data_IF_084870535134
#
_entry.id   IF_084870535134
#
_cell.length_a   1.000
_cell.length_b   1.000
_cell.length_c   1.000
_cell.angle_alpha   90.00
_cell.angle_beta   90.00
_cell.angle_gamma   90.00
#
_symmetry.space_group_name_H-M   'P 1'
#
loop_
_entity.id
_entity.type
_entity.pdbx_description
1 polymer ?
#
# COMPACT_ATOMS: atom_id res chain seq x y z
N UNK A 1 -57.99 30.77 -33.96
CA UNK A 1 -57.83 29.34 -33.27
C UNK A 1 -56.26 28.80 -33.53
N UNK A 2 -55.34 29.27 -32.52
CA UNK A 2 -53.79 28.98 -32.65
C UNK A 2 -53.19 28.89 -31.92
N UNK A 3 -54.38 28.05 -30.77
CA UNK A 3 -53.16 27.16 -29.13
C UNK A 3 -53.84 26.01 -29.57
N UNK A 4 -54.08 25.07 -30.54
CA UNK A 4 -54.00 24.11 -30.48
C UNK A 4 -52.79 23.23 -31.57
N UNK A 5 -51.91 23.92 -31.47
CA UNK A 5 -50.70 23.26 -32.43
C UNK A 5 -48.97 24.27 -31.93
N UNK A 6 -49.39 23.62 -30.11
CA UNK A 6 -48.43 23.97 -29.51
C UNK A 6 -47.85 23.09 -28.32
N UNK A 7 -49.10 22.40 -28.34
CA UNK A 7 -48.77 21.40 -27.22
C UNK A 7 -48.27 19.73 -27.40
N UNK A 8 -48.40 19.63 -29.17
CA UNK A 8 -47.63 18.36 -29.95
C UNK A 8 -46.54 18.73 -30.62
N UNK A 9 -45.88 19.83 -29.98
CA UNK A 9 -43.90 19.84 -29.72
C UNK A 9 -43.15 19.32 -28.84
N UNK A 10 -44.26 19.42 -27.62
CA UNK A 10 -43.20 19.08 -26.58
C UNK A 10 -43.19 17.65 -25.88
N UNK A 11 -43.97 16.84 -26.70
CA UNK A 11 -44.36 15.64 -26.15
C UNK A 11 -43.02 14.51 -26.92
N UNK A 12 -42.26 15.32 -28.48
CA UNK A 12 -41.18 14.53 -29.13
C UNK A 12 -39.72 14.65 -28.57
N UNK A 13 -39.73 15.03 -27.21
CA UNK A 13 -38.37 15.92 -26.44
C UNK A 13 -37.56 15.53 -25.38
N UNK A 14 -38.46 13.82 -25.26
CA UNK A 14 -38.68 13.47 -23.77
C UNK A 14 -37.85 11.72 -24.26
N UNK A 15 -37.82 11.74 -25.89
CA UNK A 15 -37.26 9.95 -26.04
C UNK A 15 -36.05 10.28 -26.65
N UNK A 16 -34.99 10.69 -26.39
CA UNK A 16 -33.52 9.91 -26.19
C UNK A 16 -32.70 10.18 -25.07
N UNK A 17 -33.17 9.37 -24.07
CA UNK A 17 -32.21 9.23 -22.51
C UNK A 17 -32.30 7.86 -22.42
N UNK A 18 -32.30 6.83 -23.19
CA UNK A 18 -32.36 5.37 -22.63
C UNK A 18 -31.07 4.41 -22.75
N UNK A 19 -30.31 4.48 -22.35
CA UNK A 19 -29.66 3.31 -22.20
C UNK A 19 -28.71 3.61 -20.63
N UNK A 20 -28.86 3.95 -19.53
CA UNK A 20 -29.07 3.42 -17.88
C UNK A 20 -28.74 1.96 -17.58
N UNK A 21 -27.40 1.21 -17.80
CA UNK A 21 -27.22 -0.02 -17.26
C UNK A 21 -27.82 0.08 -15.99
N UNK A 22 -28.77 -0.52 -15.67
CA UNK A 22 -29.40 -0.73 -14.38
C UNK A 22 -28.31 -1.67 -13.89
N UNK A 23 -27.43 -1.68 -13.12
CA UNK A 23 -26.79 -2.52 -12.08
C UNK A 23 -27.70 -3.28 -11.37
N UNK A 24 -28.84 -4.05 -11.67
CA UNK A 24 -29.35 -4.53 -10.36
C UNK A 24 -29.06 -4.38 -8.81
N UNK A 25 -30.12 -4.41 -8.19
CA UNK A 25 -30.00 -5.07 -6.82
C UNK A 25 -29.08 -6.29 -6.36
N UNK A 26 -28.33 -5.43 -5.82
CA UNK A 26 -27.22 -6.60 -4.90
C UNK A 26 -28.33 -6.70 -3.81
N UNK A 27 -28.62 -8.12 -3.12
CA UNK A 27 -29.62 -7.81 -1.91
C UNK A 27 -28.62 -7.86 -0.89
N UNK A 28 -29.17 -7.15 0.37
CA UNK A 28 -28.88 -6.70 1.54
C UNK A 28 -28.16 -8.23 2.04
N UNK A 29 -26.91 -7.97 2.47
CA UNK A 29 -26.51 -8.80 2.99
C UNK A 29 -27.08 -9.58 4.29
N UNK A 30 -28.08 -10.96 4.10
CA UNK A 30 -28.27 -11.48 5.03
C UNK A 30 -27.58 -12.62 6.09
N UNK A 31 -28.28 -12.27 7.32
CA UNK A 31 -27.14 -12.63 8.38
C UNK A 31 -26.83 -13.76 8.28
N UNK A 32 -25.58 -14.15 8.10
CA UNK A 32 -24.73 -15.14 8.05
C UNK A 32 -24.78 -15.49 10.01
N UNK A 33 -26.11 -16.09 10.27
CA UNK A 33 -25.22 -17.29 11.60
C UNK A 33 -25.12 -18.83 10.86
N UNK A 34 -23.70 -19.26 10.83
CA UNK A 34 -23.50 -20.54 10.55
C UNK A 34 -24.05 -21.36 11.53
N UNK A 35 -24.75 -21.59 12.06
CA UNK A 35 -25.76 -23.03 12.42
C UNK A 35 -24.86 -24.53 11.28
N UNK A 36 -24.43 -25.23 12.58
CA UNK A 36 -23.80 -26.26 11.80
C UNK A 36 -24.87 -27.39 11.00
N UNK A 37 -25.91 -26.96 10.54
CA UNK A 37 -26.41 -27.28 9.45
C UNK A 37 -26.61 -26.71 7.98
N UNK A 38 -25.79 -26.68 6.72
CA UNK A 38 -25.55 -26.45 6.00
C UNK A 38 -26.71 -26.92 4.78
N UNK A 39 -27.86 -26.16 4.26
CA UNK A 39 -28.56 -25.77 3.26
C UNK A 39 -28.52 -25.39 1.82
N UNK A 40 -29.17 -25.55 1.53
CA UNK A 40 -28.74 -25.22 -0.55
C UNK A 40 -28.19 -23.52 -0.88
N UNK A 41 -28.14 -22.44 0.49
CA UNK A 41 -27.50 -21.45 0.31
C UNK A 41 -26.19 -21.07 0.48
N UNK A 42 -25.42 -22.18 1.25
CA UNK A 42 -24.56 -22.56 2.04
C UNK A 42 -23.58 -23.12 0.64
N UNK A 43 -23.85 -23.70 -0.58
CA UNK A 43 -23.57 -24.24 -1.70
C UNK A 43 -23.47 -22.88 -2.61
N UNK A 44 -24.30 -22.25 -2.60
CA UNK A 44 -24.10 -20.98 -3.09
C UNK A 44 -22.93 -19.49 -2.87
N UNK A 45 -23.19 -19.77 -1.66
CA UNK A 45 -21.81 -19.35 -1.17
C UNK A 45 -20.48 -19.79 -1.63
N UNK A 46 -20.50 -20.86 -0.82
CA UNK A 46 -19.37 -22.06 -1.68
C UNK A 46 -19.33 -21.57 -3.38
N UNK A 47 -20.07 -21.77 -3.77
CA UNK A 47 -19.76 -21.56 -5.12
C UNK A 47 -19.36 -20.12 -5.70
N UNK A 48 -19.80 -19.10 -4.98
CA UNK A 48 -19.48 -17.91 -4.97
C UNK A 48 -17.82 -17.30 -4.54
N UNK A 49 -17.61 -18.29 -3.86
CA UNK A 49 -15.95 -18.35 -3.02
C UNK A 49 -14.61 -19.13 -4.06
N UNK A 50 -15.57 -20.15 -4.53
CA UNK A 50 -15.11 -21.05 -5.88
C UNK A 50 -14.23 -19.93 -6.94
N UNK A 51 -15.84 -19.64 -7.53
CA UNK A 51 -15.90 -18.17 -8.68
C UNK A 51 -14.68 -17.09 -8.36
N UNK A 52 -14.67 -16.87 -7.23
CA UNK A 52 -13.85 -15.50 -7.20
C UNK A 52 -12.54 -16.33 -6.85
N UNK A 53 -12.23 -17.77 -6.23
CA UNK A 53 -11.01 -18.26 -6.39
C UNK A 53 -10.88 -18.72 -7.71
N UNK A 54 -11.73 -18.60 -9.18
CA UNK A 54 -11.17 -19.58 -10.18
C UNK A 54 -11.12 -17.90 -11.26
N UNK A 55 -11.92 -16.42 -10.72
CA UNK A 55 -11.55 -15.01 -11.05
C UNK A 55 -9.72 -14.74 -11.20
N UNK A 56 -9.65 -15.63 -9.79
CA UNK A 56 -8.49 -14.39 -9.01
C UNK A 56 -7.49 -15.43 -10.06
N UNK A 57 -7.72 -16.92 -10.25
CA UNK A 57 -6.79 -18.11 -11.14
C UNK A 57 -6.77 -18.12 -12.37
N UNK A 58 -7.83 -17.50 -12.84
CA UNK A 58 -7.87 -16.83 -14.56
C UNK A 58 -7.28 -15.57 -15.00
N UNK A 59 -7.12 -14.49 -14.02
CA UNK A 59 -6.30 -13.19 -13.93
C UNK A 59 -5.11 -13.55 -13.76
N UNK A 60 -4.55 -14.46 -12.93
CA UNK A 60 -3.28 -15.13 -13.33
C UNK A 60 -2.48 -15.67 -14.19
N UNK A 61 -3.49 -16.52 -15.01
CA UNK A 61 -3.44 -17.39 -16.10
C UNK A 61 -3.29 -16.69 -17.49
N UNK A 62 -3.90 -15.24 -17.79
CA UNK A 62 -4.18 -14.28 -18.65
C UNK A 62 -2.92 -13.52 -18.72
N UNK A 63 -1.89 -13.69 -17.37
CA UNK A 63 -0.93 -12.83 -17.31
C UNK A 63 0.42 -14.16 -18.17
N UNK A 64 0.32 -14.72 -18.87
CA UNK A 64 1.20 -15.76 -19.41
C UNK A 64 1.65 -14.92 -21.03
N UNK A 65 2.14 -14.23 -21.27
CA UNK A 65 3.00 -14.17 -21.82
C UNK A 65 4.58 -13.97 -21.66
N UNK A 66 5.31 -14.43 -21.80
CA UNK A 66 6.80 -14.67 -22.08
C UNK A 66 7.21 -14.35 -20.55
N UNK A 67 7.41 -15.62 -19.50
CA UNK A 67 7.63 -16.04 -18.07
C UNK A 67 8.95 -15.90 -18.27
N UNK A 68 9.50 -14.91 -17.89
CA UNK A 68 10.98 -15.02 -17.37
C UNK A 68 10.87 -15.76 -16.05
N UNK A 69 11.27 -17.30 -16.06
CA UNK A 69 11.18 -17.97 -15.09
C UNK A 69 12.64 -17.58 -14.59
N UNK A 70 12.93 -16.36 -13.90
CA UNK A 70 14.00 -16.88 -13.06
C UNK A 70 14.02 -18.31 -12.10
N UNK A 71 14.98 -19.34 -11.99
CA UNK A 71 14.88 -20.64 -11.41
C UNK A 71 15.39 -20.21 -9.95
N UNK A 72 14.65 -20.21 -9.01
CA UNK A 72 14.89 -20.51 -8.00
C UNK A 72 14.85 -21.27 -6.81
N UNK A 73 15.95 -22.11 -7.41
CA UNK A 73 16.58 -23.61 -6.68
C UNK A 73 17.94 -23.79 -6.65
N UNK A 74 18.51 -22.73 -5.34
CA UNK A 74 19.61 -22.69 -4.85
C UNK A 74 19.95 -21.55 -4.03
N UNK A 75 20.44 -21.43 -3.16
CA UNK A 75 21.03 -20.37 -2.67
C UNK A 75 22.78 -19.70 -3.36
N UNK A 76 22.70 -19.75 -4.42
CA UNK A 76 23.68 -18.77 -4.90
C UNK A 76 23.29 -17.97 -5.93
N UNK A 77 24.06 -16.74 -5.55
CA UNK A 77 23.56 -15.23 -5.91
C UNK A 77 23.10 -15.09 -7.54
N UNK A 78 21.86 -14.52 -7.66
CA UNK A 78 21.42 -14.41 -8.97
C UNK A 78 22.20 -12.84 -9.57
N UNK A 79 22.98 -13.09 -10.46
CA UNK A 79 23.59 -11.53 -11.44
C UNK A 79 22.00 -11.23 -12.45
N UNK A 80 21.67 -10.38 -12.35
CA UNK A 80 21.25 -9.95 -13.63
C UNK A 80 22.72 -9.10 -14.53
N UNK A 81 22.91 -9.33 -15.82
CA UNK A 81 23.74 -8.50 -16.88
C UNK A 81 23.13 -8.37 -18.32
N UNK A 82 22.24 -7.03 -17.90
CA UNK A 82 21.14 -7.30 -19.35
C UNK A 82 21.91 -5.80 -20.50
N UNK A 83 22.59 -6.83 -21.51
CA UNK A 83 23.89 -6.16 -22.40
C UNK A 83 23.00 -5.11 -23.39
N UNK A 84 24.04 -4.53 -23.30
CA UNK A 84 24.39 -2.88 -24.31
C UNK A 84 23.26 -2.30 -24.87
N UNK A 85 23.08 -1.04 -24.53
CA UNK A 85 22.72 -0.11 -25.21
C UNK A 85 24.28 0.96 -26.15
N UNK A 86 23.96 1.06 -27.24
CA UNK A 86 25.26 1.53 -28.23
C UNK A 86 26.15 2.75 -27.81
N UNK A 87 25.04 3.42 -27.00
CA UNK A 87 25.65 4.79 -26.53
C UNK A 87 24.90 4.90 -24.99
N UNK A 88 26.70 4.69 -24.06
CA UNK A 88 26.95 6.34 -23.37
C UNK A 88 28.12 5.82 -23.17
N UNK A 89 29.26 6.17 -22.71
CA UNK A 89 30.55 6.24 -22.09
C UNK A 89 30.19 6.65 -20.54
N UNK A 90 30.10 5.31 -19.86
CA UNK A 90 29.58 5.97 -18.55
C UNK A 90 29.87 5.12 -17.49
N UNK A 91 30.62 5.11 -16.26
CA UNK A 91 31.01 3.75 -14.69
C UNK A 91 29.70 3.00 -14.87
N UNK A 92 29.45 1.91 -15.23
CA UNK A 92 28.56 0.80 -15.05
C UNK A 92 28.04 1.04 -13.42
N UNK A 93 27.09 1.26 -13.58
CA UNK A 93 26.66 1.37 -12.14
C UNK A 93 26.14 -0.12 -11.40
N UNK A 94 26.70 -0.02 -10.27
CA UNK A 94 26.50 -1.57 -9.12
C UNK A 94 25.65 -1.46 -8.20
N UNK A 95 24.28 -2.21 -7.87
CA UNK A 95 23.20 -1.93 -7.22
C UNK A 95 23.36 -3.39 -6.16
N UNK A 96 23.54 -3.64 -5.24
CA UNK A 96 23.27 -4.78 -4.41
C UNK A 96 22.18 -4.71 -3.80
N UNK A 97 21.27 -5.87 -3.70
CA UNK A 97 19.99 -5.87 -2.69
C UNK A 97 19.98 -6.92 -1.51
N UNK A 98 20.34 -6.51 -0.61
CA UNK A 98 20.06 -7.58 0.63
C UNK A 98 18.71 -8.09 1.20
N UNK A 99 18.46 -8.94 0.56
CA UNK A 99 17.25 -9.73 1.25
C UNK A 99 17.31 -10.71 2.89
N UNK A 100 16.41 -9.87 3.64
CA UNK A 100 16.79 -11.45 4.75
C UNK A 100 14.95 -11.99 4.50
N UNK A 101 15.08 -12.82 3.36
CA UNK A 101 14.08 -13.72 2.61
C UNK A 101 12.40 -14.19 3.53
N UNK A 102 13.25 -14.86 4.43
CA UNK A 102 12.56 -15.44 5.04
C UNK A 102 11.52 -14.63 6.06
N UNK A 103 12.10 -13.26 6.21
CA UNK A 103 11.20 -12.38 7.31
C UNK A 103 10.42 -11.28 6.37
N UNK A 104 10.88 -11.06 4.97
CA UNK A 104 10.25 -10.07 4.60
C UNK A 104 9.39 -10.69 3.42
N UNK A 105 9.58 -11.92 2.70
CA UNK A 105 8.74 -12.79 1.90
C UNK A 105 8.37 -12.23 0.28
N UNK A 106 7.23 -11.75 0.53
CA UNK A 106 6.77 -11.10 -1.06
C UNK A 106 7.30 -10.01 -0.96
N UNK A 107 7.80 -8.91 -0.12
CA UNK A 107 8.82 -7.79 -0.69
C UNK A 107 10.06 -8.23 -1.08
N UNK A 108 10.94 -9.43 -0.86
CA UNK A 108 11.73 -9.70 -1.73
C UNK A 108 11.72 -10.06 -2.91
N UNK A 109 10.58 -10.32 -3.92
CA UNK A 109 10.17 -10.32 -5.33
C UNK A 109 10.28 -8.55 -6.00
N UNK A 110 9.03 -8.30 -5.03
CA UNK A 110 8.43 -6.82 -5.71
C UNK A 110 9.63 -5.87 -5.62
N UNK A 111 10.58 -5.88 -4.40
CA UNK A 111 12.03 -4.91 -4.64
C UNK A 111 12.66 -4.79 -5.26
N UNK A 112 12.99 -6.60 -5.64
CA UNK A 112 14.21 -6.67 -7.14
C UNK A 112 13.75 -6.50 -8.39
N UNK A 113 12.53 -6.46 -8.27
CA UNK A 113 11.66 -6.24 -9.94
C UNK A 113 11.35 -4.48 -9.99
N UNK A 114 11.23 -3.45 -8.87
CA UNK A 114 11.44 -2.34 -8.62
C UNK A 114 12.53 -1.98 -9.19
N UNK A 115 13.75 -2.75 -8.80
CA UNK A 115 15.11 -2.09 -8.73
C UNK A 115 15.45 -2.41 -10.08
N UNK A 116 15.10 -3.26 -11.09
CA UNK A 116 15.58 -3.50 -12.42
C UNK A 116 14.64 -2.74 -13.09
N UNK A 117 12.95 -2.13 -12.97
CA UNK A 117 12.38 -1.21 -13.13
C UNK A 117 12.72 0.04 -13.64
N UNK A 118 13.14 0.51 -12.41
CA UNK A 118 14.26 1.83 -12.21
C UNK A 118 15.70 1.80 -13.05
N UNK A 119 16.52 0.43 -13.27
CA UNK A 119 17.64 0.37 -13.61
C UNK A 119 17.74 0.59 -15.45
N UNK A 120 16.41 -0.30 -15.66
CA UNK A 120 16.15 -0.19 -17.17
C UNK A 120 15.50 1.11 -17.58
N UNK A 121 14.93 2.46 -16.90
CA UNK A 121 14.21 3.32 -17.20
C UNK A 121 15.67 4.11 -17.18
N UNK A 122 16.17 4.36 -16.20
CA UNK A 122 17.58 5.32 -15.98
C UNK A 122 18.38 4.59 -17.46
N UNK A 123 18.71 3.52 -18.09
CA UNK A 123 19.42 2.86 -19.28
C UNK A 123 21.11 3.15 -19.01
N UNK A 124 21.68 2.62 -19.70
CA UNK A 124 23.61 2.51 -19.43
C UNK A 124 23.58 1.55 -18.97
N UNK A 125 24.92 0.51 -19.53
CA UNK A 125 25.59 -0.56 -18.06
C UNK A 125 24.95 -0.62 -17.02
N UNK A 126 24.40 -1.46 -16.03
CA UNK A 126 24.58 -2.19 -14.92
C UNK A 126 24.53 -2.96 -14.52
N UNK A 127 25.01 -3.55 -13.12
CA UNK A 127 25.65 -4.73 -12.47
C UNK A 127 24.29 -4.80 -11.41
N UNK A 128 23.11 -5.68 -11.22
CA UNK A 128 22.87 -6.11 -9.78
C UNK A 128 22.36 -7.18 -9.14
N UNK A 129 23.09 -7.62 -8.63
CA UNK A 129 22.68 -8.80 -7.73
C UNK A 129 22.25 -8.72 -6.33
N UNK A 130 21.35 -10.05 -5.96
CA UNK A 130 20.68 -10.24 -4.83
C UNK A 130 21.53 -11.15 -3.82
N UNK A 131 21.75 -10.30 -2.86
CA UNK A 131 21.86 -11.29 -1.92
C UNK A 131 21.04 -11.58 -0.49
N UNK A 132 20.65 -12.88 -0.45
CA UNK A 132 19.62 -13.63 0.50
C UNK A 132 20.40 -13.84 1.52
N UNK A 133 19.82 -12.58 2.81
CA UNK A 133 20.59 -13.26 4.42
C UNK A 133 19.82 -14.17 5.07
N UNK A 134 18.79 -14.68 4.24
CA UNK A 134 17.96 -15.41 5.00
C UNK A 134 17.06 -15.09 5.79
N UNK A 135 17.88 -14.41 7.20
CA UNK A 135 16.64 -13.91 8.19
C UNK A 135 17.61 -12.98 8.81
N UNK A 136 17.50 -11.83 9.94
CA UNK A 136 17.98 -10.60 10.49
C UNK A 136 18.74 -11.16 11.54
N UNK A 137 19.33 -11.81 11.71
CA UNK A 137 20.65 -12.47 12.68
C UNK A 137 21.54 -11.47 12.25
N UNK A 138 22.57 -11.26 13.51
CA UNK A 138 24.04 -10.81 13.35
C UNK A 138 24.82 -11.38 12.24
N UNK A 139 25.09 -12.87 12.98
CA UNK A 139 25.99 -13.52 11.72
C UNK A 139 25.89 -13.35 10.44
N UNK A 140 24.10 -13.61 10.49
CA UNK A 140 23.71 -13.43 8.56
C UNK A 140 23.90 -11.94 8.26
N UNK A 141 23.61 -11.39 8.53
CA UNK A 141 23.70 -9.94 7.73
C UNK A 141 24.98 -9.63 7.86
N UNK A 142 25.76 -9.88 8.77
CA UNK A 142 27.29 -9.39 8.53
C UNK A 142 28.04 -10.30 7.95
N UNK A 143 27.89 -11.25 7.42
CA UNK A 143 28.46 -12.54 6.44
C UNK A 143 27.83 -11.60 4.83
N UNK A 144 26.50 -11.32 4.54
CA UNK A 144 25.97 -10.78 3.89
C UNK A 144 26.79 -9.46 3.41
N UNK A 145 26.93 -8.79 4.48
CA UNK A 145 27.50 -7.68 4.09
C UNK A 145 29.15 -7.73 3.42
N UNK A 146 29.58 -8.42 4.47
CA UNK A 146 31.10 -8.42 3.96
C UNK A 146 31.19 -9.22 2.22
N UNK A 147 30.45 -9.71 2.18
CA UNK A 147 29.84 -10.64 0.52
C UNK A 147 29.90 -9.09 -0.23
N UNK A 148 28.99 -8.13 -0.01
CA UNK A 148 28.73 -6.95 -0.78
C UNK A 148 30.06 -6.02 -0.63
N UNK A 149 30.66 -6.04 0.33
CA UNK A 149 31.86 -4.94 -0.08
C UNK A 149 32.87 -6.03 -0.81
N UNK A 150 32.87 -6.99 -0.96
CA UNK A 150 34.07 -8.12 -1.58
C UNK A 150 33.64 -7.71 -3.00
N UNK A 151 32.02 -7.91 -3.06
CA UNK A 151 31.67 -7.61 -4.58
C UNK A 151 32.17 -6.10 -5.05
N UNK A 152 32.22 -5.28 -4.50
CA UNK A 152 32.78 -3.69 -4.27
C UNK A 152 31.54 -2.70 -5.15
N UNK A 153 30.49 -3.47 -4.65
CA UNK A 153 29.15 -2.45 -4.80
C UNK A 153 28.91 -1.27 -3.54
N UNK A 154 28.80 -0.57 -3.93
CA UNK A 154 28.85 1.06 -3.20
C UNK A 154 27.46 1.54 -2.96
N UNK A 155 26.58 0.67 -3.55
CA UNK A 155 25.33 0.95 -3.47
C UNK A 155 24.20 -0.34 -2.97
N UNK A 156 23.63 0.16 -1.22
CA UNK A 156 22.69 -1.26 -1.34
C UNK A 156 21.26 -0.90 -1.15
N UNK A 157 20.56 -1.80 -1.12
CA UNK A 157 18.88 -1.36 -1.27
C UNK A 157 19.02 -2.55 -0.02
N UNK A 158 18.03 -1.81 1.26
CA UNK A 158 18.20 -3.67 2.11
C UNK A 158 16.47 -3.05 2.94
N UNK A 159 15.88 -3.98 2.03
CA UNK A 159 14.44 -4.02 2.83
C UNK A 159 14.15 -4.88 4.46
N UNK A 160 14.68 -4.51 5.41
CA UNK A 160 14.86 -4.66 6.64
C UNK A 160 13.72 -4.79 7.90
N UNK A 161 13.09 -5.51 8.59
CA UNK A 161 12.78 -4.60 9.81
C UNK A 161 13.83 -3.83 10.69
N UNK A 162 13.19 -3.26 11.65
CA UNK A 162 13.87 -2.39 12.77
C UNK A 162 14.72 -2.46 12.96
N UNK A 163 14.90 -3.98 13.39
CA UNK A 163 15.63 -4.85 14.21
C UNK A 163 16.89 -4.80 13.14
N UNK A 164 16.93 -5.11 11.73
CA UNK A 164 17.73 -5.51 10.63
C UNK A 164 18.59 -4.13 10.62
N UNK A 165 17.57 -3.08 10.50
CA UNK A 165 18.10 -1.75 10.61
C UNK A 165 19.27 -1.38 11.47
N UNK A 166 18.74 -1.53 12.85
CA UNK A 166 19.79 -1.35 13.98
C UNK A 166 21.13 -2.53 13.57
N UNK A 167 21.05 -3.46 13.31
CA UNK A 167 22.26 -4.46 13.41
C UNK A 167 22.70 -3.93 12.27
N UNK A 168 22.66 -3.74 10.63
CA UNK A 168 23.37 -2.75 9.71
C UNK A 168 23.56 -1.78 10.50
N UNK A 169 23.13 -0.59 11.03
CA UNK A 169 23.82 1.11 11.49
C UNK A 169 24.81 0.26 12.60
N UNK A 170 24.86 -0.59 13.36
CA UNK A 170 25.69 -1.12 14.34
C UNK A 170 27.31 -1.45 13.42
N UNK A 171 27.16 -1.92 12.38
CA UNK A 171 27.93 -3.37 11.92
C UNK A 171 28.52 -2.53 10.46
N UNK A 172 27.56 -1.19 9.28
CA UNK A 172 28.47 -1.06 8.27
C UNK A 172 28.63 0.49 8.27
N UNK A 173 29.77 1.42 7.89
CA UNK A 173 30.08 2.84 7.61
C UNK A 173 30.55 2.95 6.58
N UNK A 174 30.78 2.41 5.74
CA UNK A 174 31.19 2.85 4.35
C UNK A 174 30.50 2.61 3.37
N UNK A 175 29.34 1.26 2.95
CA UNK A 175 28.50 1.21 2.09
C UNK A 175 27.27 2.16 2.02
N UNK A 176 27.20 3.20 1.03
CA UNK A 176 25.79 3.66 1.83
C UNK A 176 24.50 2.75 1.02
N UNK A 177 23.62 2.80 2.37
CA UNK A 177 22.92 1.50 2.06
C UNK A 177 21.63 2.92 2.33
N UNK A 178 20.50 2.01 1.88
CA UNK A 178 19.00 2.77 1.65
C UNK A 178 18.06 1.09 2.37
N UNK A 179 17.29 1.52 3.25
CA UNK A 179 16.20 1.00 3.30
C UNK A 179 14.36 1.75 3.90
N UNK A 180 14.11 0.61 2.75
CA UNK A 180 12.79 1.50 2.35
C UNK A 180 11.77 1.25 3.28
N UNK A 181 12.25 0.28 4.21
CA UNK A 181 10.48 -0.41 4.85
C UNK A 181 10.66 0.34 6.60
N UNK A 182 11.73 0.84 7.00
CA UNK A 182 12.11 1.66 8.06
C UNK A 182 12.23 3.42 8.42
N UNK A 183 11.47 3.80 9.35
CA UNK A 183 11.66 5.41 9.59
C UNK A 183 12.74 5.86 9.85
N UNK A 184 13.47 6.51 9.42
CA UNK A 184 14.44 6.71 10.81
C UNK A 184 14.45 7.61 12.51
N UNK A 185 12.72 7.85 12.53
CA UNK A 185 13.00 8.41 13.71
C UNK A 185 12.18 6.77 14.41
N UNK A 186 11.90 6.07 13.69
CA UNK A 186 11.70 4.42 14.81
C UNK A 186 12.76 3.87 15.24
N UNK A 187 13.94 4.35 14.64
CA UNK A 187 15.35 3.92 15.09
C UNK A 187 16.06 4.30 16.05
N UNK A 188 16.60 4.02 17.27
CA UNK A 188 17.31 4.08 17.96
C UNK A 188 18.89 4.73 17.47
N UNK A 189 19.52 4.58 16.37
CA UNK A 189 21.31 4.66 16.05
C UNK A 189 20.87 4.67 14.70
N UNK A 190 21.74 5.24 14.39
CA UNK A 190 21.73 5.59 12.71
C UNK A 190 22.93 6.46 12.13
N UNK A 191 23.85 5.87 11.09
CA UNK A 191 25.06 6.65 10.44
C UNK A 191 24.91 7.58 9.28
N UNK A 192 25.31 8.18 8.57
CA UNK A 192 25.28 9.22 7.59
C UNK A 192 25.01 8.56 6.43
N UNK A 193 26.05 7.22 6.21
CA UNK A 193 25.97 5.95 4.98
C UNK A 193 24.61 5.53 5.17
N UNK A 194 23.20 5.43 6.27
CA UNK A 194 22.52 4.96 5.84
C UNK A 194 20.92 5.87 5.84
N UNK A 195 20.39 6.20 4.51
CA UNK A 195 19.20 6.18 4.29
C UNK A 195 17.63 5.42 4.36
N UNK A 196 16.79 6.03 5.15
CA UNK A 196 15.57 5.79 5.68
C UNK A 196 14.80 6.10 4.63
N UNK A 197 13.61 5.10 4.06
CA UNK A 197 12.43 4.97 2.99
C UNK A 197 11.25 4.72 3.96
N UNK A 198 11.43 4.71 5.19
CA UNK A 198 9.68 4.17 5.94
C UNK A 198 8.94 5.22 6.06
N UNK A 199 7.48 4.94 5.96
CA UNK A 199 6.04 5.85 6.12
C UNK A 199 6.21 6.79 7.55
N UNK A 200 6.18 8.25 7.45
CA UNK A 200 6.27 8.70 8.10
C UNK A 200 4.29 8.30 8.82
N UNK A 201 4.05 7.62 9.71
CA UNK A 201 2.51 7.34 9.96
C UNK A 201 1.94 8.47 11.20
N UNK A 202 3.04 9.15 11.48
CA UNK A 202 2.49 10.06 12.86
C UNK A 202 1.93 11.83 11.69
N UNK A 203 2.88 11.68 10.60
CA UNK A 203 2.39 12.72 10.02
C UNK A 203 0.76 12.57 9.03
N UNK A 204 0.97 11.37 8.72
CA UNK A 204 -0.28 10.91 8.14
C UNK A 204 -1.83 10.89 9.36
N UNK A 205 -1.41 10.32 10.29
CA UNK A 205 -2.40 10.55 11.68
C UNK A 205 -2.75 11.84 11.70
N UNK A 206 -1.32 12.95 11.90
CA UNK A 206 -1.51 14.28 12.17
C UNK A 206 -2.55 15.31 10.97
N UNK A 207 -2.68 14.62 9.74
CA UNK A 207 -3.44 14.77 8.68
C UNK A 207 -4.56 14.81 8.76
N UNK A 208 -5.31 13.10 8.99
CA UNK A 208 -6.28 12.67 9.62
C UNK A 208 -6.89 13.68 10.51
N UNK A 209 -6.81 13.80 11.28
CA UNK A 209 -6.82 14.32 12.74
C UNK A 209 -7.01 15.92 12.03
N UNK A 210 -6.91 16.87 11.18
CA UNK A 210 -7.40 17.89 11.01
C UNK A 210 -8.87 17.86 10.31
N UNK A 211 -9.03 16.89 9.82
CA UNK A 211 -10.74 16.38 9.33
C UNK A 211 -11.25 15.89 10.23
N UNK A 212 -10.91 15.63 11.42
CA UNK A 212 -11.35 14.75 12.80
C UNK A 212 -12.34 15.51 13.32
N UNK A 213 -13.89 14.65 13.38
CA UNK A 213 -14.64 15.52 14.62
C UNK A 213 -13.70 15.38 16.41
N UNK A 214 -14.33 15.79 16.84
CA UNK A 214 -13.75 15.89 18.53
C UNK A 214 -14.16 14.81 19.03
N UNK A 215 -15.17 13.74 18.68
CA UNK A 215 -15.63 12.39 19.23
C UNK A 215 -14.81 11.31 18.44
N UNK A 216 -14.05 10.78 18.81
CA UNK A 216 -13.05 9.58 18.45
C UNK A 216 -13.17 8.23 18.45
N UNK A 217 -13.07 7.35 17.75
CA UNK A 217 -13.60 5.85 17.21
C UNK A 217 -12.20 5.25 17.10
N UNK A 218 -12.03 4.07 17.75
CA UNK A 218 -10.64 3.75 17.18
C UNK A 218 -10.61 2.52 17.18
N UNK A 219 -10.17 1.45 15.69
CA UNK A 219 -10.78 0.29 15.39
C UNK A 219 -9.21 -0.46 15.14
N UNK A 220 -8.40 -1.41 15.71
CA UNK A 220 -6.96 -1.84 15.43
C UNK A 220 -7.32 -3.28 15.43
N UNK A 221 -6.19 -4.21 15.02
CA UNK A 221 -6.22 -5.59 14.43
C UNK A 221 -5.19 -6.00 15.66
N UNK A 222 -5.23 -5.57 16.57
CA UNK A 222 -4.06 -5.90 17.41
C UNK A 222 -2.47 -6.25 17.12
N UNK A 223 -2.43 -5.78 15.68
CA UNK A 223 -0.82 -5.71 15.12
C UNK A 223 -0.10 -4.82 16.13
N UNK A 224 1.50 -5.02 16.15
CA UNK A 224 2.29 -4.06 16.48
C UNK A 224 1.77 -2.25 15.55
N UNK A 225 2.00 -2.31 14.04
CA UNK A 225 1.44 -1.19 13.80
C UNK A 225 0.08 -0.65 14.38
N UNK A 226 -0.73 -1.50 14.66
CA UNK A 226 -2.48 -0.68 14.99
C UNK A 226 -2.02 0.13 16.21
N UNK A 227 -0.86 -0.78 17.20
CA UNK A 227 -0.93 -0.22 18.89
C UNK A 227 -0.13 1.13 18.08
N UNK A 228 0.87 1.34 17.75
CA UNK A 228 1.45 2.60 17.10
C UNK A 228 1.00 3.44 16.95
N UNK A 229 -0.25 3.33 16.01
CA UNK A 229 -1.27 3.92 15.14
C UNK A 229 -1.91 4.72 16.46
N UNK A 230 -2.40 4.25 16.97
CA UNK A 230 -2.86 4.32 17.92
C UNK A 230 -2.82 5.21 18.78
N UNK A 231 -1.71 5.05 19.44
CA UNK A 231 -0.79 5.81 20.50
C UNK A 231 -0.24 7.08 19.71
N UNK A 232 -0.07 7.37 18.32
CA UNK A 232 0.07 8.39 18.03
C UNK A 232 -1.25 9.60 18.13
N UNK A 233 -2.64 8.63 18.24
CA UNK A 233 -4.09 9.22 18.58
C UNK A 233 -4.13 9.78 19.67
N UNK A 234 -3.71 8.80 20.60
CA UNK A 234 -3.46 9.00 22.08
C UNK A 234 -2.74 10.57 22.21
N UNK A 235 -1.85 10.48 22.03
CA UNK A 235 -0.19 11.32 22.29
C UNK A 235 -0.76 12.67 21.45
N UNK A 236 -1.91 12.74 20.56
CA UNK A 236 -2.27 13.71 19.77
C UNK A 236 -3.09 14.72 20.91
N UNK A 237 -3.80 14.03 22.02
CA UNK A 237 -5.09 14.66 22.77
C UNK A 237 -5.98 15.31 21.51
N UNK A 238 -6.57 14.98 20.78
CA UNK A 238 -6.96 15.87 20.02
C UNK A 238 -8.73 16.16 20.07
N UNK A 239 -9.22 14.65 21.09
CA UNK A 239 -10.76 14.81 20.74
C UNK A 239 -10.47 13.75 21.81
N UNK A 240 -11.96 13.51 22.69
CA UNK A 240 -12.57 12.03 23.65
C UNK A 240 -12.05 11.05 22.63
N UNK A 241 -11.34 9.81 23.17
CA UNK A 241 -11.93 9.10 22.67
C UNK A 241 -13.20 7.90 23.21
N UNK A 242 -14.29 8.18 22.60
CA UNK A 242 -15.31 7.46 22.93
C UNK A 242 -15.38 6.22 22.89
N UNK A 243 -14.62 5.54 21.86
CA UNK A 243 -14.35 3.77 21.72
C UNK A 243 -13.48 3.32 21.03
N UNK A 244 -12.87 2.25 21.71
CA UNK A 244 -11.29 1.51 21.38
C UNK A 244 -11.64 0.34 21.09
N UNK A 245 -11.34 -0.32 19.95
CA UNK A 245 -11.39 -2.08 20.12
C UNK A 245 -10.64 -2.25 18.86
N UNK A 246 -9.68 -3.86 19.67
CA UNK A 246 -8.82 -4.56 18.73
C UNK A 246 -9.73 -5.93 18.30
N UNK A 247 -9.61 -6.15 17.07
CA UNK A 247 -10.61 -7.22 16.02
C UNK A 247 -9.02 -8.07 15.71
N UNK A 248 -8.74 -8.88 16.45
CA UNK A 248 -7.89 -10.03 15.89
C UNK A 248 -8.29 -10.88 14.85
N UNK A 249 -9.86 -11.26 14.87
CA UNK A 249 -10.15 -12.95 14.23
C UNK A 249 -11.38 -11.52 12.97
N UNK A 250 -11.65 -11.70 12.05
CA UNK A 250 -12.50 -11.54 11.02
C UNK A 250 -13.98 -12.19 11.51
N UNK A 251 -13.63 -13.81 12.37
CA UNK A 251 -15.37 -13.97 13.36
C UNK A 251 -15.82 -13.15 14.39
N UNK A 252 -14.59 -12.76 15.04
CA UNK A 252 -15.13 -11.80 16.15
C UNK A 252 -16.64 -11.53 15.95
N UNK A 253 -17.34 -11.55 16.83
CA UNK A 253 -19.04 -10.92 17.02
C UNK A 253 -18.91 -9.56 16.83
N UNK A 254 -18.62 -8.69 15.55
CA UNK A 254 -19.00 -7.83 14.72
C UNK A 254 -20.36 -7.10 15.33
N UNK A 255 -21.18 -8.26 15.35
CA UNK A 255 -22.81 -7.11 15.51
C UNK A 255 -22.62 -7.08 17.31
N UNK A 256 -22.29 -7.81 17.73
CA UNK A 256 -21.83 -7.15 19.66
C UNK A 256 -21.37 -5.78 19.72
N UNK A 257 -20.76 -5.39 19.16
CA UNK A 257 -19.74 -4.20 19.60
C UNK A 257 -20.25 -3.02 18.50
N UNK A 258 -21.05 -3.48 17.36
CA UNK A 258 -21.59 -2.41 16.77
C UNK A 258 -23.19 -2.32 16.40
N UNK A 259 -24.43 -3.18 16.77
CA UNK A 259 -25.24 -3.08 17.27
C UNK A 259 -25.99 -2.55 18.28
N UNK A 260 -26.50 -1.21 18.12
CA UNK A 260 -26.36 -0.16 19.31
C UNK A 260 -25.61 1.12 19.80
N UNK A 261 -24.48 0.41 19.06
CA UNK A 261 -23.88 1.62 20.08
C UNK A 261 -23.36 2.65 19.09
N UNK A 262 -24.22 3.62 19.82
CA UNK A 262 -24.70 4.96 19.35
C UNK A 262 -23.39 5.80 19.54
N UNK A 263 -22.46 5.02 20.57
CA UNK A 263 -21.02 5.82 20.58
C UNK A 263 -20.38 6.44 19.63
N UNK A 264 -20.67 5.45 18.42
CA UNK A 264 -19.75 5.47 17.21
C UNK A 264 -20.64 6.86 15.86
N UNK A 265 -21.52 7.38 16.34
CA UNK A 265 -22.57 8.12 15.98
C UNK A 265 -22.00 9.61 16.00
N UNK A 266 -21.37 10.31 14.70
CA UNK A 266 -20.70 11.45 14.74
C UNK A 266 -19.70 11.72 15.37
N UNK A 267 -18.96 10.35 15.49
CA UNK A 267 -18.02 10.02 15.98
C UNK A 267 -16.16 10.13 14.41
N UNK A 268 -15.57 10.32 14.75
CA UNK A 268 -14.34 10.12 13.50
C UNK A 268 -14.15 8.71 14.21
N UNK A 269 -14.16 7.65 13.10
CA UNK A 269 -13.77 6.30 13.41
C UNK A 269 -12.54 6.27 12.52
N UNK A 270 -11.74 5.69 13.05
CA UNK A 270 -10.10 5.27 12.55
C UNK A 270 -9.96 4.07 12.48
N UNK A 271 -9.59 3.31 11.07
CA UNK A 271 -9.77 1.97 10.64
C UNK A 271 -8.14 2.08 11.02
N UNK A 272 -7.08 1.28 12.04
CA UNK A 272 -6.41 0.97 11.58
C UNK A 272 -5.85 -0.77 12.05
N UNK A 273 -6.14 -0.75 10.92
CA UNK A 273 -6.48 -2.87 10.56
C UNK A 273 -6.24 -2.86 8.99
N UNK A 274 -6.07 -3.83 9.21
CA UNK A 274 -6.06 -4.76 7.63
C UNK A 274 -6.71 -4.64 6.84
N UNK A 275 -7.12 -4.12 5.20
CA UNK A 275 -7.57 -4.10 4.14
C UNK A 275 -8.62 -4.72 4.27
N UNK A 276 -9.16 -5.81 4.46
CA UNK A 276 -10.18 -7.02 4.30
C UNK A 276 -11.00 -6.61 5.83
N UNK A 277 -10.49 -6.90 6.74
CA UNK A 277 -11.08 -6.11 8.28
C UNK A 277 -11.64 -4.82 7.93
N UNK A 278 -10.65 -3.47 7.63
CA UNK A 278 -11.67 -2.49 7.30
C UNK A 278 -12.53 -2.35 6.39
N UNK A 279 -12.56 -3.03 5.18
CA UNK A 279 -13.66 -3.10 4.41
C UNK A 279 -14.61 -4.20 4.96
N UNK A 280 -14.98 -5.02 6.19
CA UNK A 280 -15.64 -5.50 6.75
C UNK A 280 -16.67 -4.18 7.59
N UNK A 281 -15.30 -3.73 8.25
CA UNK A 281 -16.36 -2.81 9.56
C UNK A 281 -16.61 -1.88 8.27
N UNK A 282 -16.29 -1.17 7.40
CA UNK A 282 -17.11 -0.22 6.77
C UNK A 282 -18.69 -0.67 6.27
N UNK A 283 -18.42 -1.71 5.71
CA UNK A 283 -19.42 -2.54 5.37
C UNK A 283 -20.55 -2.34 6.67
N UNK A 284 -20.37 -3.08 7.88
CA UNK A 284 -21.19 -3.54 9.07
C UNK A 284 -21.76 -2.25 9.71
N UNK A 285 -20.42 -1.09 9.60
CA UNK A 285 -21.03 0.16 9.93
C UNK A 285 -22.60 0.70 9.32
N UNK A 286 -22.42 0.95 8.04
CA UNK A 286 -23.59 0.81 7.27
C UNK A 286 -24.68 -0.32 7.52
N UNK A 287 -24.57 -1.17 7.81
CA UNK A 287 -25.59 -2.80 8.25
C UNK A 287 -26.41 -1.59 9.32
N UNK A 288 -25.82 -1.65 10.53
CA UNK A 288 -25.98 -1.63 11.73
C UNK A 288 -26.77 0.23 11.66
N UNK A 289 -26.46 0.58 10.42
CA UNK A 289 -27.29 2.29 10.83
C UNK A 289 -26.69 3.22 11.80
N UNK A 290 -25.18 2.73 11.53
CA UNK A 290 -24.11 3.90 12.06
C UNK A 290 -23.69 5.11 11.47
N UNK A 291 -24.03 6.60 11.71
CA UNK A 291 -23.65 7.34 10.92
C UNK A 291 -22.42 8.09 11.56
N UNK A 292 -21.22 7.33 11.03
CA UNK A 292 -19.66 8.06 11.91
C UNK A 292 -19.78 9.79 11.20
N UNK A 293 -19.04 10.82 11.41
CA UNK A 293 -18.82 11.81 11.32
C UNK A 293 -18.24 11.65 9.70
N UNK A 294 -16.85 11.01 9.87
CA UNK A 294 -16.68 10.63 8.72
C UNK A 294 -15.70 9.22 9.41
N UNK A 295 -14.94 8.21 8.29
CA UNK A 295 -14.03 6.74 8.49
C UNK A 295 -12.78 7.65 8.25
N UNK A 296 -11.63 7.37 9.11
CA UNK A 296 -10.15 7.69 8.56
C UNK A 296 -9.51 6.32 8.50
N UNK A 297 -8.52 6.20 7.76
CA UNK A 297 -7.63 5.62 7.82
C UNK A 297 -6.05 5.97 7.31
N UNK A 298 -5.06 5.28 7.60
CA UNK A 298 -3.75 5.69 7.05
C UNK A 298 -3.47 4.98 5.99
N UNK A 299 -2.47 4.88 4.82
CA UNK A 299 -2.00 4.22 3.76
C UNK A 299 -2.03 2.80 3.64
N UNK A 300 -2.31 2.00 5.25
CA UNK A 300 -2.25 0.47 4.98
C UNK A 300 -3.63 0.44 4.39
N UNK A 301 -4.81 0.90 4.57
CA UNK A 301 -5.90 1.19 3.21
C UNK A 301 -5.92 1.58 2.24
N UNK A 302 -4.85 2.04 1.43
CA UNK A 302 -4.93 2.75 0.12
C UNK A 302 -4.62 1.03 -0.78
N UNK A 303 -5.43 0.51 -0.95
CA UNK A 303 -5.38 -0.67 -1.59
C UNK A 303 -7.10 -0.72 -2.73
N UNK A 304 -6.34 -1.31 -3.86
CA UNK A 304 -7.80 -1.05 -4.70
C UNK A 304 -8.33 -2.11 -4.51
N UNK A 305 -8.30 -3.50 -3.63
CA UNK A 305 -9.25 -4.06 -2.90
C UNK A 305 -10.16 -3.84 -1.91
N UNK A 306 -9.69 -3.22 -1.31
CA UNK A 306 -10.47 -1.92 -0.65
C UNK A 306 -11.98 -1.30 -1.14
N UNK A 307 -11.83 -1.24 -2.58
CA UNK A 307 -12.50 -0.82 -3.28
C UNK A 307 -13.82 -1.95 -3.75
N UNK A 308 -13.20 -3.32 -4.05
CA UNK A 308 -14.14 -4.12 -4.32
C UNK A 308 -14.66 -4.90 -3.37
N UNK A 309 -14.05 -4.72 -2.08
CA UNK A 309 -14.79 -5.39 -1.11
C UNK A 309 -15.72 -4.68 -0.48
N UNK A 310 -15.92 -3.32 -0.78
CA UNK A 310 -16.63 -2.69 -0.25
C UNK A 310 -18.01 -2.19 -1.33
N UNK A 311 -19.17 -1.48 -0.71
CA UNK A 311 -19.72 -0.47 -1.75
C UNK A 311 -19.60 0.71 -1.63
N UNK A 312 -19.82 1.61 -3.36
CA UNK A 312 -19.56 2.58 -3.03
C UNK A 312 -20.05 3.63 -1.92
N UNK A 313 -21.35 3.03 -1.78
CA UNK A 313 -22.58 3.65 -0.38
C UNK A 313 -21.69 3.76 0.99
N UNK A 314 -21.14 2.31 1.11
CA UNK A 314 -20.67 2.77 2.73
C UNK A 314 -18.97 3.31 2.70
N UNK A 315 -18.45 3.63 1.49
CA UNK A 315 -17.13 4.40 2.22
C UNK A 315 -17.22 5.87 1.42
N UNK A 316 -18.71 6.32 1.42
CA UNK A 316 -18.78 8.00 0.77
C UNK A 316 -18.28 8.54 2.08
N UNK A 317 -18.24 8.29 3.05
CA UNK A 317 -17.52 8.70 4.37
C UNK A 317 -15.85 8.89 4.40
N UNK A 318 -15.04 7.85 3.72
CA UNK A 318 -14.11 7.21 3.99
C UNK A 318 -12.79 8.19 3.10
N UNK A 319 -11.78 8.67 4.32
CA UNK A 319 -10.77 9.60 3.64
C UNK A 319 -9.80 8.79 4.43
N UNK A 320 -8.58 8.44 3.54
CA UNK A 320 -7.25 7.96 3.68
C UNK A 320 -6.22 8.99 3.66
N UNK A 321 -5.47 8.74 4.23
CA UNK A 321 -3.82 9.49 4.38
C UNK A 321 -2.67 8.54 3.47
N UNK A 322 -2.34 8.60 2.59
CA UNK A 322 -1.30 8.42 1.80
C UNK A 322 -0.05 9.58 1.54
N UNK A 323 1.06 9.10 1.22
CA UNK A 323 2.30 9.29 0.94
C UNK A 323 3.14 8.98 -0.20
N UNK A 324 2.50 8.24 -1.28
CA UNK A 324 2.92 7.64 -2.69
C UNK A 324 2.19 9.01 -3.55
N UNK A 325 3.20 9.68 -3.93
CA UNK A 325 3.19 10.73 -5.40
C UNK A 325 2.68 10.38 -6.19
N UNK A 326 2.34 10.66 -7.66
CA UNK A 326 2.68 10.53 -8.84
C UNK A 326 4.09 10.03 -9.54
N UNK A 327 4.20 8.93 -9.85
CA UNK A 327 5.17 8.67 -10.68
C UNK A 327 5.57 9.19 -11.74
N UNK A 328 6.65 8.91 -12.65
CA UNK A 328 6.92 9.33 -13.98
C UNK A 328 6.08 8.29 -14.59
N UNK A 329 5.79 8.49 -15.74
CA UNK A 329 4.74 7.34 -16.93
C UNK A 329 5.67 5.93 -16.96
N UNK A 330 6.53 6.56 -17.41
CA UNK A 330 7.65 5.05 -18.08
C UNK A 330 8.00 4.16 -17.19
N UNK A 331 8.33 4.92 -15.97
CA UNK A 331 8.97 4.19 -14.88
C UNK A 331 8.02 3.19 -14.20
N UNK A 332 6.68 3.44 -14.05
CA UNK A 332 5.33 3.28 -13.94
C UNK A 332 5.06 2.08 -14.94
N UNK A 333 4.71 2.30 -16.05
CA UNK A 333 4.79 1.41 -17.39
C UNK A 333 5.74 0.00 -16.97
N UNK A 334 7.38 0.50 -16.88
CA UNK A 334 7.99 -0.76 -16.70
C UNK A 334 7.61 -1.79 -15.69
N UNK A 335 7.52 -1.32 -14.35
CA UNK A 335 7.03 -1.35 -13.22
C UNK A 335 5.70 -2.61 -13.57
N UNK A 336 4.58 -1.82 -14.15
CA UNK A 336 3.58 -2.70 -14.23
C UNK A 336 3.77 -4.05 -15.26
N UNK A 337 4.62 -4.25 -15.92
CA UNK A 337 4.77 -5.12 -16.90
C UNK A 337 6.16 -6.38 -16.47
N UNK A 338 6.53 -5.72 -14.88
CA UNK A 338 7.29 -6.73 -14.13
C UNK A 338 6.10 -7.35 -12.92
N UNK A 339 4.93 -7.33 -12.71
CA UNK A 339 3.99 -7.40 -12.03
C UNK A 339 3.95 -6.78 -10.57
N UNK A 340 4.89 -5.29 -10.83
CA UNK A 340 4.95 -4.40 -9.99
C UNK A 340 3.86 -3.38 -10.03
N UNK A 341 3.46 -2.50 -8.75
CA UNK A 341 2.51 -1.58 -8.70
C UNK A 341 2.60 -0.11 -7.57
N UNK A 342 3.46 0.48 -7.62
CA UNK A 342 4.45 1.02 -7.18
C UNK A 342 3.25 2.08 -6.52
N UNK A 343 2.10 2.62 -7.39
CA UNK A 343 1.17 3.22 -6.78
C UNK A 343 0.06 3.33 -5.56
N UNK A 344 0.56 1.73 -5.10
CA UNK A 344 -0.39 1.03 -4.33
C UNK A 344 0.52 0.43 -3.21
N UNK A 345 1.75 0.15 -3.62
CA UNK A 345 2.27 -0.44 -2.86
C UNK A 345 4.01 0.63 -1.68
N UNK A 346 3.90 1.15 -1.19
CA UNK A 346 4.67 1.82 -0.90
C UNK A 346 6.45 1.31 -0.97
N UNK A 347 6.49 -0.03 -0.49
CA UNK A 347 7.97 -0.91 -0.61
C UNK A 347 8.51 -0.45 -1.91
N UNK A 348 8.07 -0.57 -2.63
CA UNK A 348 8.08 -0.51 -4.24
C UNK A 348 8.44 1.16 -4.69
N UNK A 349 7.28 2.01 -4.19
CA UNK A 349 7.31 3.55 -4.45
C UNK A 349 8.93 3.90 -3.71
N UNK A 350 9.02 3.64 -2.32
CA UNK A 350 10.36 3.77 -1.84
C UNK A 350 11.63 3.66 -2.07
N UNK A 351 11.94 2.57 -2.83
CA UNK A 351 12.23 1.82 -3.40
C UNK A 351 12.98 2.45 -5.04
N UNK A 352 12.06 3.03 -5.24
CA UNK A 352 12.41 3.73 -6.34
C UNK A 352 12.88 5.55 -6.26
N UNK A 353 12.41 5.80 -5.12
CA UNK A 353 12.76 7.01 -4.79
C UNK A 353 14.44 7.12 -4.33
N UNK A 354 14.78 5.50 -3.48
CA UNK A 354 15.71 5.64 -3.07
C UNK A 354 16.87 5.35 -4.14
N UNK A 355 16.80 4.68 -5.20
CA UNK A 355 17.73 4.98 -6.36
C UNK A 355 17.61 5.45 -7.21
N UNK A 356 16.67 6.68 -7.17
CA UNK A 356 16.92 7.97 -8.11
C UNK A 356 17.88 9.00 -6.97
N UNK A 357 17.70 8.71 -5.84
CA UNK A 357 18.79 9.49 -5.04
C UNK A 357 19.91 9.17 -5.47
N UNK A 358 19.91 8.21 -4.95
CA UNK A 358 21.38 7.11 -4.85
C UNK A 358 22.13 7.55 -6.51
N UNK A 359 21.71 7.63 -7.58
CA UNK A 359 21.97 7.08 -8.52
C UNK A 359 21.69 8.37 -9.82
N UNK A 360 21.46 9.30 -8.99
CA UNK A 360 21.48 10.67 -9.65
C UNK A 360 22.19 11.72 -8.70
N UNK A 361 23.32 12.58 -9.76
CA UNK A 361 23.90 13.51 -9.08
C UNK A 361 23.09 14.71 -9.66
N UNK A 362 22.65 15.69 -8.71
CA UNK A 362 22.49 16.95 -8.78
C UNK A 362 20.76 16.75 -9.11
N UNK A 363 20.29 18.50 -8.78
CA UNK A 363 18.45 18.10 -8.90
C UNK A 363 18.15 17.90 -10.54
N UNK A 364 18.74 18.58 -11.35
CA UNK A 364 18.49 18.61 -12.88
C UNK A 364 18.06 17.25 -13.32
N UNK A 365 18.05 15.80 -13.11
CA UNK A 365 18.55 14.49 -13.54
C UNK A 365 16.98 13.54 -12.60
N UNK A 366 16.76 14.26 -11.51
CA UNK A 366 15.86 13.44 -10.74
C UNK A 366 14.54 13.55 -11.21
N UNK A 367 13.65 12.11 -10.82
CA UNK A 367 12.70 11.58 -11.60
C UNK A 367 11.46 11.84 -10.46
N UNK A 368 12.29 11.47 -9.40
CA UNK A 368 11.12 12.21 -8.04
C UNK A 368 11.35 13.65 -7.57
N UNK A 369 10.49 13.97 -6.97
CA UNK A 369 10.61 15.37 -5.64
C UNK A 369 11.28 15.42 -4.43
N UNK A 370 10.87 14.42 -4.05
CA UNK A 370 10.82 14.64 -2.87
C UNK A 370 12.02 14.17 -2.36
N UNK A 371 12.31 15.08 -1.23
CA UNK A 371 13.81 15.56 -0.33
C UNK A 371 14.29 14.38 0.35
N UNK A 372 15.80 14.62 0.77
CA UNK A 372 16.25 13.66 1.96
C UNK A 372 16.36 15.00 2.88
N UNK A 373 15.88 14.42 4.01
CA UNK A 373 15.98 15.54 5.01
C UNK A 373 16.36 14.61 6.77
N UNK A 374 17.98 14.83 7.39
CA UNK A 374 18.34 14.15 8.03
C UNK A 374 17.96 12.34 8.08
N UNK A 375 19.00 12.49 6.90
CA UNK A 375 18.82 10.79 6.58
C UNK A 375 17.31 9.99 6.41
N UNK A 376 16.15 11.06 6.10
CA UNK A 376 15.25 10.30 5.83
C UNK A 376 14.34 10.55 4.36
N UNK A 377 13.70 10.00 3.96
CA UNK A 377 12.68 10.63 2.40
C UNK A 377 11.83 11.61 3.20
N UNK A 378 11.50 12.38 2.71
CA UNK A 378 10.73 13.24 3.27
C UNK A 378 9.14 13.23 2.12
N UNK A 379 8.10 12.78 2.88
CA UNK A 379 6.79 12.28 1.99
C UNK A 379 6.15 13.83 2.19
N UNK A 380 5.66 13.82 1.23
CA UNK A 380 4.09 14.81 0.96
C UNK A 380 3.04 13.51 1.71
N UNK A 381 1.91 14.38 2.51
CA UNK A 381 1.14 14.01 3.13
C UNK A 381 -0.35 14.19 1.87
N UNK A 382 -0.80 13.37 1.52
CA UNK A 382 -2.09 13.70 0.37
C UNK A 382 -3.18 13.05 0.99
N UNK A 383 -4.39 13.91 1.18
CA UNK A 383 -6.07 13.23 1.96
C UNK A 383 -6.27 12.28 0.61
N UNK A 384 -7.20 11.52 0.75
CA UNK A 384 -7.82 11.06 -0.56
C UNK A 384 -9.18 10.48 -0.18
N UNK A 385 -10.02 10.58 -0.79
CA UNK A 385 -11.40 10.25 -0.59
C UNK A 385 -11.71 8.92 -1.75
N UNK A 386 -12.01 7.98 -0.99
CA UNK A 386 -12.22 6.68 -1.32
C UNK A 386 -13.68 6.77 -2.57
N UNK A 387 -13.48 6.80 -4.02
CA UNK A 387 -14.58 6.69 -5.14
C UNK A 387 -15.14 5.79 -5.59
N UNK A 388 -16.00 5.47 -6.69
CA UNK A 388 -16.62 4.48 -7.19
C UNK A 388 -15.66 3.36 -7.93
N UNK A 389 -14.37 3.63 -8.17
CA UNK A 389 -13.33 3.20 -8.65
C UNK A 389 -11.78 3.71 -8.57
N UNK A 390 -11.97 4.09 -8.15
CA UNK A 390 -10.36 5.16 -7.56
C UNK A 390 -10.98 5.96 -6.02
N UNK A 391 -9.18 6.37 -5.58
CA UNK A 391 -8.90 6.91 -4.61
C UNK A 391 -8.89 8.24 -5.27
N UNK A 392 -9.51 9.49 -4.73
CA UNK A 392 -9.44 10.86 -5.43
C UNK A 392 -8.59 12.01 -4.15
N UNK A 393 -7.88 12.51 -4.79
CA UNK A 393 -7.04 13.57 -3.15
C UNK A 393 -8.38 14.64 -3.41
N UNK A 394 -8.31 15.14 -2.02
CA UNK A 394 -8.99 15.83 -1.33
C UNK A 394 -8.25 17.26 -1.53
N UNK A 395 -8.97 18.02 -2.59
CA UNK A 395 -8.34 19.37 -2.83
C UNK A 395 -8.74 20.65 -1.68
N UNK A 396 -7.42 21.09 -1.82
CA UNK A 396 -7.21 21.62 -0.10
C UNK A 396 -8.46 22.44 -0.01
N UNK A 397 -9.76 22.43 1.07
CA UNK A 397 -10.56 23.25 1.23
C UNK A 397 -10.67 25.04 1.48
#
# INVERSE_FOLDING_TARGET
>A
MKIFLLVLGIVVLIANAGERSVLTHLPLPAKIEITTECDSDCVEALKAQEEAKAFIERQNRKASVGEVIIPIETPETVSITLGRSPYVSGETVRVALLVPRKVIRKYARSVADTIVAYLIKRGGDFEFDVFDSGDESIEHLQTMLDQIRMGGYGFVIAPVTKRGAEIIAANEAEMTIFIPTVNRQDVEFSEDNILFGGIDYKRQIDALLSIASKKVAIFGDGSPLAYRLSEYIHNSSFGEIVYEKNIKNIKSNLSAMLKENSKLNDASVFLNMSVIKSALMVAQLRFYDLAPYNILSTQINYNPMLLTLTQAEDRKKLFIANSIAKEEPTLLDINLLLGNNPRFDWIEYSTSIGLDYLLTSGEERRLFTEMVDENQISYGVTLYKAGVSDFKPVSSW
#
